data_IF_445534448064
#
_entry.id   IF_445534448064
#
_cell.length_a   1.000
_cell.length_b   1.000
_cell.length_c   1.000
_cell.angle_alpha   90.00
_cell.angle_beta   90.00
_cell.angle_gamma   90.00
#
_symmetry.space_group_name_H-M   'P 1'
#
loop_
_entity.id
_entity.type
_entity.pdbx_description
1 polymer ?
#
# COMPACT_ATOMS: atom_id res chain seq x y z
N UNK A 1 16.50 -4.64 0.79
CA UNK A 1 17.05 -4.21 -0.20
C UNK A 1 15.92 -3.49 -0.59
N UNK A 2 16.20 -1.92 -0.31
CA UNK A 2 15.46 -1.04 -0.71
C UNK A 2 15.76 -0.74 -2.58
N UNK A 3 14.56 -0.50 -3.44
CA UNK A 3 15.18 -0.89 -5.12
C UNK A 3 14.84 0.89 -5.37
N UNK A 4 14.34 1.87 -4.37
CA UNK A 4 14.44 3.44 -4.33
C UNK A 4 13.14 3.58 -5.62
N UNK A 5 12.58 2.31 -6.46
CA UNK A 5 11.15 2.82 -7.47
C UNK A 5 10.39 1.74 -7.13
N UNK A 6 9.47 1.25 -7.53
CA UNK A 6 8.70 0.01 -7.75
C UNK A 6 8.81 -0.41 -9.62
N UNK A 7 9.62 -1.33 -9.27
CA UNK A 7 10.12 -2.37 -10.55
C UNK A 7 9.08 -3.58 -10.69
N UNK A 8 9.18 -4.36 -11.90
CA UNK A 8 8.19 -5.30 -12.22
C UNK A 8 9.18 -6.21 -12.22
N UNK A 9 9.66 -7.05 -10.94
CA UNK A 9 10.55 -8.31 -10.84
C UNK A 9 10.78 -9.50 -11.53
N UNK A 10 12.50 -9.01 -12.17
CA UNK A 10 12.61 -10.81 -12.88
C UNK A 10 13.23 -11.33 -12.09
N UNK A 11 14.67 -11.25 -11.69
CA UNK A 11 15.15 -12.52 -10.50
C UNK A 11 16.14 -11.18 -10.37
N UNK A 12 17.02 -12.28 -9.21
CA UNK A 12 18.02 -11.61 -8.18
C UNK A 12 19.42 -12.63 -8.43
N UNK A 13 20.06 -12.17 -8.46
CA UNK A 13 21.72 -13.11 -8.64
C UNK A 13 22.54 -12.94 -7.48
N UNK A 14 22.79 -13.95 -6.92
CA UNK A 14 23.74 -13.65 -5.46
C UNK A 14 25.56 -14.41 -5.89
N UNK A 15 26.25 -13.64 -5.68
CA UNK A 15 27.53 -13.99 -6.24
C UNK A 15 28.00 -14.28 -4.66
N UNK A 16 28.71 -15.53 -4.59
CA UNK A 16 29.30 -16.27 -3.66
C UNK A 16 30.34 -15.76 -3.79
N UNK A 17 31.45 -15.87 -2.34
CA UNK A 17 32.94 -15.74 -2.27
C UNK A 17 33.62 -16.36 -3.54
N UNK A 18 34.58 -16.25 -3.77
CA UNK A 18 35.11 -16.98 -5.04
C UNK A 18 35.86 -18.11 -4.25
N UNK A 19 35.91 -18.21 -2.51
CA UNK A 19 36.87 -19.46 -1.66
C UNK A 19 35.34 -20.22 -1.03
N UNK A 20 34.50 -19.90 -1.64
CA UNK A 20 33.18 -20.88 -1.43
C UNK A 20 33.24 -20.64 0.52
N UNK A 21 33.81 -20.03 0.90
CA UNK A 21 34.23 -19.93 2.47
C UNK A 21 33.24 -19.77 3.29
N UNK A 22 33.70 -19.24 4.43
CA UNK A 22 32.39 -18.76 5.45
C UNK A 22 31.53 -17.43 4.91
N UNK A 23 30.35 -17.73 5.46
CA UNK A 23 29.41 -16.62 4.86
C UNK A 23 28.92 -17.22 3.58
N UNK A 24 28.72 -18.19 2.77
CA UNK A 24 28.60 -18.83 1.40
C UNK A 24 26.69 -19.09 1.58
N UNK A 25 26.08 -18.65 1.60
CA UNK A 25 24.32 -18.82 1.56
C UNK A 25 24.17 -19.85 1.02
N UNK A 26 23.44 -20.72 1.49
CA UNK A 26 22.98 -22.02 1.30
C UNK A 26 21.59 -22.41 0.65
N UNK A 27 20.64 -21.78 1.75
CA UNK A 27 19.45 -21.96 1.70
C UNK A 27 18.79 -20.76 2.12
N UNK A 28 17.55 -20.58 1.61
CA UNK A 28 16.71 -19.14 1.99
C UNK A 28 15.38 -18.96 1.74
N UNK A 29 14.79 -18.21 2.23
CA UNK A 29 13.48 -17.63 1.34
C UNK A 29 12.93 -16.18 1.17
N UNK A 30 12.82 -15.37 -0.05
CA UNK A 30 12.54 -14.67 -0.66
C UNK A 30 11.06 -14.00 -0.29
N UNK A 31 11.17 -12.69 -0.37
CA UNK A 31 9.72 -11.88 -0.31
C UNK A 31 10.21 -10.58 -0.78
N UNK A 32 8.88 -9.94 -1.42
CA UNK A 32 8.85 -8.95 -2.01
C UNK A 32 7.90 -8.06 -0.98
N UNK A 33 8.11 -6.43 -1.27
CA UNK A 33 6.95 -5.83 -0.40
C UNK A 33 6.58 -4.54 -1.20
N UNK A 34 5.97 -3.53 -1.64
CA UNK A 34 5.33 -2.43 -2.00
C UNK A 34 5.99 -1.28 -0.71
N UNK A 35 5.66 -1.25 0.73
CA UNK A 35 5.74 -0.51 1.38
C UNK A 35 6.34 -1.37 2.54
N UNK A 36 7.01 -2.01 2.31
CA UNK A 36 8.20 -2.41 3.85
C UNK A 36 7.75 -2.61 5.05
N UNK A 37 6.10 -2.90 4.71
CA UNK A 37 5.45 -3.63 5.88
C UNK A 37 4.39 -5.16 5.80
N UNK A 38 3.88 -4.72 4.69
CA UNK A 38 2.95 -5.91 3.66
C UNK A 38 4.10 -6.90 2.90
N UNK A 39 4.77 -7.64 3.48
CA UNK A 39 5.17 -8.71 2.70
C UNK A 39 5.19 -10.12 1.91
N UNK A 40 5.08 -10.35 0.86
CA UNK A 40 4.52 -11.31 0.08
C UNK A 40 5.81 -12.66 0.09
N UNK A 41 5.71 -13.73 0.43
CA UNK A 41 6.21 -14.76 -0.06
C UNK A 41 6.53 -15.12 -1.37
N UNK A 42 7.80 -14.94 -2.47
CA UNK A 42 8.17 -15.21 -3.75
C UNK A 42 8.60 -16.68 -3.74
N UNK A 43 9.42 -17.61 -2.89
CA UNK A 43 9.33 -18.92 -2.37
C UNK A 43 10.96 -18.82 -1.81
N UNK A 44 11.36 -20.02 -1.73
CA UNK A 44 12.58 -20.97 -1.02
C UNK A 44 13.48 -20.92 -2.14
N UNK A 45 15.03 -20.98 -1.82
CA UNK A 45 15.86 -21.49 -2.20
C UNK A 45 16.65 -22.10 -1.73
N UNK A 46 17.14 -23.86 -2.63
CA UNK A 46 18.56 -24.17 -1.94
C UNK A 46 19.51 -24.52 -2.59
N UNK A 47 20.74 -24.32 -2.43
CA UNK A 47 22.17 -23.63 -3.70
C UNK A 47 22.80 -24.50 -3.00
N UNK A 48 23.73 -24.95 -4.01
CA UNK A 48 24.75 -25.93 -3.91
C UNK A 48 26.53 -24.90 -3.71
N UNK A 49 26.75 -25.38 -2.51
CA UNK A 49 28.41 -24.56 -2.07
C UNK A 49 29.13 -25.06 -3.23
N UNK A 50 29.50 -23.90 -4.23
CA UNK A 50 30.30 -23.31 -5.12
C UNK A 50 31.03 -21.86 -5.27
N UNK A 51 31.11 -21.47 -6.25
CA UNK A 51 31.84 -19.79 -6.31
C UNK A 51 30.82 -19.48 -7.53
N UNK A 52 30.02 -20.21 -8.30
CA UNK A 52 28.64 -19.80 -9.43
C UNK A 52 28.02 -18.71 -8.85
N UNK A 53 27.42 -18.13 -9.68
CA UNK A 53 26.31 -17.43 -9.45
C UNK A 53 25.16 -18.15 -9.25
N UNK A 54 24.09 -17.36 -8.06
CA UNK A 54 22.96 -18.33 -7.84
C UNK A 54 21.93 -17.10 -8.35
N UNK A 55 20.96 -18.12 -8.85
CA UNK A 55 19.85 -17.03 -9.49
C UNK A 55 18.54 -17.57 -8.65
N UNK A 56 17.98 -16.56 -8.40
CA UNK A 56 16.46 -16.18 -8.01
C UNK A 56 15.53 -15.94 -8.68
N UNK A 57 14.18 -16.69 -9.63
CA UNK A 57 13.22 -15.58 -10.37
C UNK A 57 11.90 -15.40 -9.58
N UNK A 58 11.23 -14.49 -10.22
CA UNK A 58 10.12 -14.07 -9.38
C UNK A 58 9.02 -14.55 -10.39
N UNK A 59 8.69 -15.18 -9.73
CA UNK A 59 7.16 -15.99 -10.73
C UNK A 59 6.26 -14.68 -10.72
N UNK A 60 5.50 -14.94 -12.42
CA UNK A 60 4.66 -14.11 -12.60
C UNK A 60 5.27 -12.21 -12.12
N UNK A 61 6.49 -12.06 -12.82
CA UNK A 61 7.15 -11.17 -12.45
C UNK A 61 6.41 -9.85 -11.67
N UNK A 62 6.66 -10.37 -10.32
CA UNK A 62 5.59 -8.71 -9.49
C UNK A 62 6.17 -7.35 -9.48
N UNK A 63 5.48 -6.73 -9.14
CA UNK A 63 5.96 -5.03 -8.96
C UNK A 63 6.12 -4.75 -7.45
N UNK A 64 7.45 -4.75 -7.28
CA UNK A 64 7.65 -4.04 -5.92
C UNK A 64 8.93 -2.91 -6.15
N UNK A 65 8.81 -2.70 -4.54
CA UNK A 65 9.88 -1.77 -4.09
C UNK A 65 10.64 -2.22 -3.42
N UNK A 66 10.75 -3.02 -2.33
CA UNK A 66 11.27 -3.92 -1.83
C UNK A 66 11.24 -4.88 -1.96
N UNK A 67 12.70 -6.33 -1.58
CA UNK A 67 13.57 -7.45 -1.71
C UNK A 67 13.77 -7.93 0.10
N UNK A 68 13.06 -9.02 0.32
CA UNK A 68 13.69 -9.15 1.02
C UNK A 68 14.37 -10.78 1.36
N UNK A 69 15.53 -11.32 1.38
CA UNK A 69 16.20 -12.49 1.58
C UNK A 69 16.47 -12.97 3.05
N UNK A 70 15.78 -13.61 3.14
CA UNK A 70 16.06 -14.40 4.75
C UNK A 70 17.34 -15.81 4.85
N UNK A 71 18.22 -15.62 4.82
CA UNK A 71 18.93 -16.72 5.10
C UNK A 71 18.61 -17.37 6.03
N UNK A 72 18.32 -19.03 6.04
CA UNK A 72 18.01 -19.88 7.05
C UNK A 72 19.13 -21.14 7.02
N UNK A 73 20.54 -20.84 5.85
CA UNK A 73 21.14 -21.72 6.26
C UNK A 73 23.07 -21.12 5.26
N UNK A 74 23.85 -21.02 5.79
CA UNK A 74 25.18 -20.37 4.94
C UNK A 74 26.09 -21.16 5.35
N UNK A 75 27.31 -21.21 5.14
CA UNK A 75 28.90 -21.87 5.55
C UNK A 75 29.15 -20.99 6.88
N UNK A 76 29.07 -21.75 7.89
CA UNK A 76 29.66 -20.62 9.03
C UNK A 76 27.80 -20.10 9.56
N UNK A 77 28.25 -19.08 10.77
CA UNK A 77 26.96 -18.97 11.44
C UNK A 77 26.00 -17.38 10.79
N UNK A 78 27.01 -17.11 9.69
CA UNK A 78 26.18 -15.52 9.01
C UNK A 78 26.12 -16.21 7.48
N UNK A 79 25.16 -15.12 6.94
CA UNK A 79 24.85 -15.37 5.36
C UNK A 79 26.00 -13.78 4.79
N UNK A 80 26.74 -13.97 4.01
CA UNK A 80 27.59 -12.84 3.19
C UNK A 80 28.15 -13.26 1.75
N UNK A 81 28.14 -12.55 0.89
CA UNK A 81 28.14 -12.96 -0.19
C UNK A 81 29.23 -11.57 -0.71
N UNK A 82 29.78 -11.89 -2.45
CA UNK A 82 30.62 -10.63 -2.93
C UNK A 82 29.58 -9.64 -3.47
N UNK A 83 28.28 -9.72 -3.88
CA UNK A 83 27.19 -8.58 -4.36
C UNK A 83 25.85 -9.50 -4.29
N UNK A 84 24.79 -8.32 -4.45
CA UNK A 84 23.27 -8.82 -5.11
C UNK A 84 23.20 -8.15 -5.98
N UNK A 85 22.51 -8.26 -7.15
CA UNK A 85 21.50 -7.37 -7.94
C UNK A 85 20.44 -8.20 -8.35
N UNK A 86 19.59 -7.30 -8.17
CA UNK A 86 18.01 -7.09 -8.62
C UNK A 86 17.97 -6.98 -10.07
N UNK A 87 17.33 -7.76 -10.98
CA UNK A 87 16.63 -7.18 -12.34
C UNK A 87 15.55 -6.95 -12.54
N UNK A 88 15.20 -6.21 -13.23
CA UNK A 88 13.63 -5.78 -13.68
C UNK A 88 13.21 -6.75 -14.89
N UNK A 89 12.03 -6.56 -15.37
CA UNK A 89 11.75 -7.31 -16.37
C UNK A 89 12.55 -6.57 -17.66
N UNK A 90 13.52 -6.74 -18.80
CA UNK A 90 13.71 -5.78 -19.72
C UNK A 90 12.19 -4.96 -20.15
N UNK A 91 12.38 -3.68 -20.69
CA UNK A 91 11.74 -3.10 -21.16
C UNK A 91 10.22 -2.87 -20.26
N UNK A 92 9.90 -2.99 -18.91
CA UNK A 92 9.70 -2.67 -18.31
C UNK A 92 9.67 -1.35 -17.34
N UNK A 93 8.40 -0.47 -17.26
CA UNK A 93 8.82 0.98 -16.61
C UNK A 93 9.03 0.81 -15.22
N UNK A 94 10.01 1.66 -14.64
CA UNK A 94 10.13 2.01 -12.85
C UNK A 94 9.03 2.86 -12.68
N UNK A 95 8.80 3.29 -11.42
CA UNK A 95 7.74 4.44 -11.12
C UNK A 95 7.70 4.70 -9.74
N UNK A 96 7.69 5.79 -9.30
CA UNK A 96 7.58 6.63 -8.04
C UNK A 96 7.15 6.06 -7.16
N UNK A 97 6.18 5.32 -6.17
CA UNK A 97 5.27 4.97 -5.27
C UNK A 97 4.54 5.73 -5.00
N UNK A 98 3.05 6.03 -4.95
CA UNK A 98 2.32 7.39 -4.76
C UNK A 98 2.42 8.38 -5.65
N UNK A 99 3.33 8.90 -6.56
CA UNK A 99 2.82 9.35 -7.34
C UNK A 99 1.87 8.87 -8.79
N UNK A 100 0.85 9.13 -8.42
CA UNK A 100 -0.28 8.65 -8.78
C UNK A 100 -0.77 10.05 -10.11
N UNK A 101 -0.17 11.35 -10.51
CA UNK A 101 -0.37 12.02 -11.50
C UNK A 101 0.72 11.84 -12.34
N UNK A 102 2.05 11.00 -12.46
CA UNK A 102 3.02 10.95 -13.00
C UNK A 102 3.69 11.80 -13.50
N UNK A 103 4.18 12.73 -12.65
CA UNK A 103 4.89 13.68 -12.61
C UNK A 103 6.22 13.72 -12.47
N UNK A 104 6.97 12.51 -11.74
CA UNK A 104 7.66 11.97 -11.43
C UNK A 104 8.42 12.30 -10.39
N UNK A 105 7.53 12.89 -9.20
CA UNK A 105 7.84 13.14 -7.74
C UNK A 105 6.65 12.62 -6.89
N UNK A 106 6.67 12.85 -5.59
CA UNK A 106 5.37 12.47 -4.73
C UNK A 106 5.22 13.91 -4.01
N UNK A 107 4.08 14.62 -4.16
CA UNK A 107 3.93 16.08 -3.60
C UNK A 107 2.32 15.78 -3.10
N UNK A 108 2.10 17.53 -3.00
CA UNK A 108 0.63 17.99 -2.38
C UNK A 108 -0.34 17.89 -3.82
N UNK A 109 0.13 17.68 -5.15
CA UNK A 109 -0.75 17.20 -6.20
C UNK A 109 -1.08 15.82 -6.69
N UNK A 110 -0.23 14.89 -5.74
CA UNK A 110 -0.40 13.34 -5.90
C UNK A 110 -1.71 13.72 -4.45
N UNK A 111 -1.67 13.79 -3.19
CA UNK A 111 -2.77 14.11 -2.47
C UNK A 111 -4.47 14.61 -3.04
N UNK A 112 -3.87 15.78 -3.59
CA UNK A 112 -5.54 16.03 -4.48
C UNK A 112 -5.55 15.28 -5.59
N UNK A 113 -4.37 14.48 -6.64
CA UNK A 113 -5.23 13.32 -7.51
C UNK A 113 -5.89 12.33 -6.53
N UNK A 114 -5.48 11.79 -5.78
CA UNK A 114 -6.02 10.54 -4.38
C UNK A 114 -7.85 10.99 -4.30
N UNK A 115 -8.01 12.17 -4.17
CA UNK A 115 -9.22 12.64 -4.04
C UNK A 115 -10.34 11.77 -5.11
N UNK A 116 -9.82 12.00 -6.48
CA UNK A 116 -10.74 11.77 -7.42
C UNK A 116 -10.39 9.80 -7.87
N UNK A 117 -9.24 9.66 -7.01
CA UNK A 117 -9.12 8.29 -7.12
C UNK A 117 -9.46 7.18 -6.32
N UNK A 118 -10.13 7.96 -5.00
CA UNK A 118 -10.32 6.85 -3.67
C UNK A 118 -11.50 6.06 -3.82
N UNK A 119 -11.66 5.00 -3.94
CA UNK A 119 -12.74 3.55 -3.81
C UNK A 119 -12.61 3.57 -5.30
N UNK A 120 -11.75 3.67 -6.26
CA UNK A 120 -11.37 2.94 -7.68
C UNK A 120 -10.40 1.32 -6.96
N UNK A 121 -11.35 0.35 -7.64
CA UNK A 121 -11.00 -0.96 -7.21
C UNK A 121 -10.82 -1.23 -8.99
N UNK A 122 -9.94 -2.87 -8.93
CA UNK A 122 -9.40 -4.03 -10.12
C UNK A 122 -11.10 -3.89 -10.81
N UNK A 123 -10.88 -3.82 -11.70
CA UNK A 123 -12.68 -4.45 -12.53
C UNK A 123 -13.07 -2.89 -13.09
N UNK A 124 -12.51 -1.71 -12.49
CA UNK A 124 -13.11 -0.67 -12.90
C UNK A 124 -12.20 0.26 -14.12
N UNK A 125 -13.35 0.85 -14.99
CA UNK A 125 -12.75 1.01 -15.91
C UNK A 125 -11.44 2.39 -15.92
N UNK A 126 -11.47 3.11 -14.88
CA UNK A 126 -10.80 4.18 -14.65
C UNK A 126 -9.18 3.75 -13.69
N UNK A 127 -9.26 1.94 -13.28
CA UNK A 127 -8.40 0.97 -12.41
C UNK A 127 -7.41 0.89 -13.27
N UNK A 128 -6.21 1.23 -13.66
CA UNK A 128 -5.79 1.10 -15.34
C UNK A 128 -4.20 2.40 -15.01
N UNK A 129 -3.06 1.70 -15.96
CA UNK A 129 -1.58 2.44 -16.03
C UNK A 129 -1.55 2.92 -14.75
N UNK A 130 -1.22 4.38 -14.50
CA UNK A 130 -0.66 4.86 -13.33
C UNK A 130 -1.36 5.16 -12.03
N UNK A 131 -2.85 5.05 -12.67
CA UNK A 131 -3.76 5.11 -11.51
C UNK A 131 -3.75 3.99 -10.42
N UNK A 132 -3.40 2.86 -11.23
CA UNK A 132 -3.58 1.34 -10.39
C UNK A 132 -1.85 1.56 -9.31
N UNK A 133 -1.21 2.56 -9.84
CA UNK A 133 -0.06 2.52 -8.96
C UNK A 133 -0.32 3.18 -7.91
N UNK A 134 -1.51 3.35 -7.73
CA UNK A 134 -2.20 4.41 -6.37
C UNK A 134 -2.25 3.15 -5.47
N UNK A 135 -2.32 2.00 -5.89
CA UNK A 135 -3.02 0.81 -5.05
C UNK A 135 -1.57 -0.07 -4.54
N UNK A 136 -0.50 0.55 -3.63
CA UNK A 136 0.49 0.66 -2.68
C UNK A 136 0.42 -0.77 -2.29
N UNK A 137 -0.49 -1.42 -1.34
CA UNK A 137 -0.50 -2.92 -0.95
C UNK A 137 -1.15 -3.65 -1.76
N UNK A 138 -1.36 -3.53 -2.82
CA UNK A 138 -1.95 -4.64 -4.03
C UNK A 138 -2.91 -5.18 -3.37
N UNK A 139 -3.51 -4.36 -2.46
CA UNK A 139 -5.29 -5.34 -2.43
C UNK A 139 -6.25 -4.93 -3.57
N UNK A 140 -6.03 -4.31 -4.33
CA UNK A 140 -6.98 -3.83 -5.44
C UNK A 140 -7.94 -3.10 -5.38
N UNK A 141 -7.66 -2.08 -3.98
CA UNK A 141 -8.72 -0.94 -3.99
C UNK A 141 -7.61 0.35 -3.47
N UNK A 142 -7.57 1.62 -3.94
CA UNK A 142 -7.25 2.88 -3.53
C UNK A 142 -7.84 3.01 -2.41
N UNK A 143 -7.37 3.26 -1.26
CA UNK A 143 -8.05 3.53 -0.11
C UNK A 143 -7.30 3.92 0.97
N UNK A 144 -7.35 4.73 2.10
CA UNK A 144 -7.03 5.62 3.47
C UNK A 144 -5.44 5.11 3.64
N UNK A 145 -5.15 3.41 3.52
CA UNK A 145 -3.72 2.89 3.67
C UNK A 145 -2.76 3.83 2.31
N UNK A 146 -2.83 3.20 1.13
CA UNK A 146 -2.22 3.70 -0.25
C UNK A 146 -1.91 5.35 -0.31
N UNK A 147 -3.28 6.14 0.72
CA UNK A 147 -3.27 7.72 0.27
C UNK A 147 -2.19 7.96 2.16
N UNK A 148 -2.30 7.50 2.74
CA UNK A 148 -0.82 7.57 4.03
C UNK A 148 -0.02 7.11 4.08
N UNK A 149 0.41 6.14 3.28
CA UNK A 149 2.21 5.61 2.88
C UNK A 149 2.18 6.59 1.48
N UNK A 150 1.64 7.22 0.76
CA UNK A 150 1.99 8.07 0.15
C UNK A 150 2.30 9.01 0.63
N UNK A 151 1.68 10.18 1.20
CA UNK A 151 1.49 11.18 2.69
C UNK A 151 2.99 10.95 3.20
N UNK A 152 3.38 9.51 3.84
CA UNK A 152 4.91 9.87 4.52
C UNK A 152 5.88 10.22 3.73
N UNK A 153 5.75 10.09 2.37
CA UNK A 153 6.67 10.42 1.80
C UNK A 153 7.06 12.31 1.21
N UNK A 154 5.77 12.98 2.18
CA UNK A 154 5.89 14.55 1.80
C UNK A 154 6.86 14.92 2.79
N UNK A 155 7.21 16.46 2.48
CA UNK A 155 8.07 16.91 3.14
C UNK A 155 7.22 17.36 4.53
N UNK A 156 7.94 16.44 5.47
CA UNK A 156 7.02 16.81 6.91
C UNK A 156 6.00 15.57 7.36
N UNK A 157 5.76 14.62 6.12
CA UNK A 157 4.92 13.83 6.54
C UNK A 157 5.51 13.04 7.88
N UNK A 158 4.19 12.49 8.15
CA UNK A 158 4.54 11.76 9.39
C UNK A 158 5.14 10.25 9.80
N UNK A 159 6.41 9.30 9.73
CA UNK A 159 6.33 8.36 9.27
C UNK A 159 6.11 7.49 10.63
N UNK A 160 5.64 6.19 10.05
CA UNK A 160 5.13 5.38 11.09
C UNK A 160 6.38 5.17 12.16
N UNK A 161 5.52 4.95 13.38
CA UNK A 161 6.01 4.63 14.29
C UNK A 161 6.54 2.66 14.68
N UNK A 162 7.77 2.01 14.47
CA UNK A 162 7.57 0.62 14.77
C UNK A 162 7.09 -0.22 16.05
N UNK A 163 6.65 1.53 17.03
CA UNK A 163 5.92 0.43 18.20
C UNK A 163 5.19 1.39 18.29
N UNK A 164 4.42 1.89 17.66
CA UNK A 164 3.11 2.00 18.17
C UNK A 164 2.15 1.17 17.00
N UNK A 165 1.19 0.95 18.17
CA UNK A 165 0.07 0.07 17.21
C UNK A 165 -1.15 0.66 17.25
N UNK A 166 -1.55 0.78 16.03
CA UNK A 166 -3.38 1.41 15.99
C UNK A 166 -4.13 0.79 16.36
N UNK A 167 -5.02 1.67 17.43
CA UNK A 167 -5.91 0.98 18.60
C UNK A 167 -7.33 2.11 18.80
N UNK A 168 -8.37 1.49 18.95
CA UNK A 168 -9.58 2.08 18.83
C UNK A 168 -11.14 1.16 18.62
N UNK A 169 -11.46 2.45 18.56
CA UNK A 169 -13.70 1.44 18.45
C UNK A 169 -13.93 2.37 17.29
N UNK A 170 -14.30 1.90 16.38
CA UNK A 170 -14.69 3.13 15.43
C UNK A 170 -16.64 2.38 15.34
N UNK A 171 -17.54 3.53 15.88
CA UNK A 171 -18.90 2.89 15.76
C UNK A 171 -19.46 3.82 14.81
N UNK A 172 -20.85 3.47 14.16
CA UNK A 172 -21.54 4.24 12.92
C UNK A 172 -22.99 3.97 13.74
N UNK A 173 -23.50 5.05 13.96
CA UNK A 173 -25.03 5.41 13.80
C UNK A 173 -26.04 6.26 13.73
N UNK A 174 -27.25 5.49 13.18
CA UNK A 174 -27.99 6.53 12.78
C UNK A 174 -28.81 7.39 12.83
N UNK A 175 -29.18 8.50 12.21
CA UNK A 175 -30.12 10.08 13.21
C UNK A 175 -31.53 8.69 13.41
N UNK A 176 -32.41 7.64 12.74
CA UNK A 176 -33.21 6.95 13.28
C UNK A 176 -33.23 5.78 12.45
N UNK A 177 -34.11 5.05 12.94
CA UNK A 177 -34.46 3.52 12.45
C UNK A 177 -35.21 3.28 11.33
N UNK A 178 -36.01 4.48 11.06
CA UNK A 178 -37.18 4.11 9.70
C UNK A 178 -37.06 5.55 9.07
N UNK A 179 -37.66 5.15 8.30
CA UNK A 179 -37.34 6.56 7.14
C UNK A 179 -37.96 7.14 5.86
N UNK A 180 -38.73 7.88 5.37
CA UNK A 180 -39.32 8.18 4.62
C UNK A 180 -38.77 8.61 3.29
N UNK A 181 -39.17 8.67 2.22
CA UNK A 181 -38.92 9.17 0.94
C UNK A 181 -38.74 10.95 1.13
N UNK A 182 -37.76 11.35 1.10
CA UNK A 182 -37.15 12.60 1.43
C UNK A 182 -36.92 12.66 2.51
N UNK A 183 -36.53 11.96 3.68
CA UNK A 183 -36.14 12.21 4.62
C UNK A 183 -34.61 12.15 4.54
N UNK A 184 -33.51 12.75 5.35
CA UNK A 184 -32.63 13.42 5.52
C UNK A 184 -31.69 11.50 6.48
N UNK A 185 -31.02 10.96 6.23
CA UNK A 185 -30.15 9.78 6.98
C UNK A 185 -29.07 10.42 7.08
N UNK A 186 -28.99 10.47 8.28
CA UNK A 186 -27.36 11.30 9.40
C UNK A 186 -26.55 9.86 9.82
N UNK A 187 -25.37 9.24 8.96
CA UNK A 187 -24.72 8.28 9.87
C UNK A 187 -23.75 9.04 10.15
N UNK A 188 -23.24 8.77 11.44
CA UNK A 188 -22.07 9.41 12.31
C UNK A 188 -21.56 8.49 12.65
N UNK A 189 -19.99 8.58 11.91
CA UNK A 189 -18.61 7.80 12.32
C UNK A 189 -18.57 8.43 13.32
N UNK A 190 -18.13 7.19 14.79
CA UNK A 190 -17.69 8.06 15.96
C UNK A 190 -16.42 6.81 16.18
N UNK A 191 -14.94 7.74 16.43
CA UNK A 191 -14.04 7.06 17.61
C UNK A 191 -13.68 7.60 18.76
N UNK A 192 -13.83 5.75 19.53
CA UNK A 192 -13.33 6.19 20.84
C UNK A 192 -12.09 4.97 21.27
N UNK A 193 -11.43 6.18 22.21
CA UNK A 193 -9.90 5.18 22.17
C UNK A 193 -9.11 5.21 20.92
N UNK A 194 -9.81 5.95 20.06
CA UNK A 194 -8.61 5.82 18.51
C UNK A 194 -6.45 6.06 19.56
N UNK A 195 -5.99 5.48 18.99
CA UNK A 195 -4.44 5.58 19.33
C UNK A 195 -3.42 5.24 17.63
N UNK A 196 -2.78 6.33 17.59
CA UNK A 196 -1.77 6.02 15.70
C UNK A 196 -2.79 6.41 14.93
N UNK A 197 -3.59 6.76 14.69
CA UNK A 197 -4.60 6.81 13.92
C UNK A 197 -4.24 7.88 12.66
N UNK A 198 -3.46 7.14 11.51
CA UNK A 198 -3.35 8.54 10.63
C UNK A 198 -4.43 8.74 9.39
N UNK A 199 -5.05 7.39 9.23
CA UNK A 199 -5.59 7.53 8.30
C UNK A 199 -7.13 6.43 8.81
N UNK A 200 -8.17 6.42 7.94
CA UNK A 200 -9.52 6.16 8.34
C UNK A 200 -10.09 5.66 6.82
N UNK A 201 -10.59 4.69 6.37
CA UNK A 201 -11.62 4.51 5.12
C UNK A 201 -12.43 3.54 5.34
N UNK A 202 -13.64 3.12 4.93
CA UNK A 202 -14.16 1.82 4.55
C UNK A 202 -15.70 2.06 3.90
N UNK A 203 -15.79 0.73 2.93
CA UNK A 203 -16.51 1.00 2.27
C UNK A 203 -18.49 0.71 2.83
N UNK A 204 -18.69 2.15 2.30
CA UNK A 204 -20.68 1.46 2.53
C UNK A 204 -21.41 1.63 1.23
N UNK A 205 -21.68 0.04 0.93
CA UNK A 205 -22.47 -0.10 -0.19
C UNK A 205 -24.07 1.01 -0.17
N UNK A 206 -24.64 0.92 -0.71
CA UNK A 206 -26.21 1.22 -1.00
C UNK A 206 -27.02 1.55 -2.05
N UNK A 207 -27.93 1.38 -1.83
CA UNK A 207 -28.93 1.00 -3.20
C UNK A 207 -28.93 2.83 -3.39
N UNK A 208 -28.75 2.91 -4.84
CA UNK A 208 -28.67 4.29 -5.50
C UNK A 208 -30.14 4.51 -6.21
N UNK A 209 -31.28 3.74 -6.11
CA UNK A 209 -32.97 3.60 -6.18
C UNK A 209 -33.50 4.28 -5.04
N UNK A 210 -32.45 3.86 -3.58
CA UNK A 210 -33.41 4.46 -2.54
C UNK A 210 -32.93 5.60 -1.89
N UNK A 211 -31.55 6.00 -2.15
CA UNK A 211 -30.31 7.28 -1.62
C UNK A 211 -29.50 7.63 -2.49
N UNK A 212 -29.72 8.86 -2.08
CA UNK A 212 -28.70 10.03 -2.75
C UNK A 212 -27.56 10.27 -1.99
N UNK A 213 -26.15 10.15 -1.91
CA UNK A 213 -25.39 11.41 -1.26
C UNK A 213 -25.33 12.71 -1.31
N UNK A 214 -25.63 13.22 -0.23
CA UNK A 214 -25.61 14.91 0.15
C UNK A 214 -24.56 15.40 0.54
N UNK A 215 -23.47 14.35 0.77
CA UNK A 215 -22.00 14.83 1.46
C UNK A 215 -21.74 14.57 2.84
N UNK A 216 -20.53 15.10 3.52
CA UNK A 216 -20.22 15.22 4.77
C UNK A 216 -20.63 16.32 5.65
N UNK A 217 -20.83 16.49 7.22
CA UNK A 217 -21.23 17.65 7.20
C UNK A 217 -19.67 18.06 7.82
N UNK A 218 -19.07 17.29 8.48
CA UNK A 218 -17.86 17.91 9.62
C UNK A 218 -16.36 16.76 10.01
N UNK A 219 -15.46 17.25 9.60
CA UNK A 219 -14.73 16.38 10.17
C UNK A 219 -14.03 17.02 11.16
N UNK A 220 -14.29 16.29 12.29
CA UNK A 220 -13.35 17.29 13.94
C UNK A 220 -12.51 16.58 14.06
N UNK A 221 -11.23 16.22 13.79
CA UNK A 221 -10.21 16.02 13.84
C UNK A 221 -9.18 17.16 13.20
N UNK A 222 -8.77 17.38 13.69
CA UNK A 222 -7.47 18.33 12.72
C UNK A 222 -6.61 17.90 12.37
N UNK A 223 -6.17 18.33 11.21
CA UNK A 223 -5.22 17.73 10.28
C UNK A 223 -5.82 16.58 9.58
N UNK A 224 -6.78 16.19 9.67
CA UNK A 224 -7.38 15.36 8.73
C UNK A 224 -7.88 15.44 7.62
N UNK A 225 -7.74 15.65 6.55
CA UNK A 225 -8.12 16.09 5.02
C UNK A 225 -9.27 14.86 4.88
N UNK A 226 -10.48 15.46 4.54
CA UNK A 226 -12.04 14.38 3.68
C UNK A 226 -11.11 13.96 2.38
N UNK A 227 -10.93 12.73 1.99
CA UNK A 227 -11.20 12.53 0.64
C UNK A 227 -11.90 11.05 0.29
N UNK A 228 -13.42 11.27 1.01
CA UNK A 228 -14.19 10.65 1.05
C UNK A 228 -14.71 10.44 -0.82
N UNK A 229 -15.18 9.62 -1.05
CA UNK A 229 -15.41 9.45 -2.47
C UNK A 229 -17.33 8.77 -2.59
N UNK A 230 -17.92 8.93 -4.01
CA UNK A 230 -19.20 8.42 -3.72
C UNK A 230 -18.95 7.29 -5.38
N UNK A 231 -18.81 6.36 -5.02
CA UNK A 231 -18.97 5.31 -6.28
C UNK A 231 -19.94 4.42 -7.48
N UNK A 232 -19.97 4.66 -8.37
CA UNK A 232 -20.38 3.63 -9.06
C UNK A 232 -19.89 2.97 -9.59
N UNK A 233 -19.66 1.91 -9.04
CA UNK A 233 -18.36 0.43 -10.07
C UNK A 233 -18.93 0.25 -11.36
N UNK A 234 -18.17 -0.34 -12.34
CA UNK A 234 -18.30 -0.75 -13.32
C UNK A 234 -19.34 -1.74 -13.41
N UNK A 235 -19.48 -2.96 -12.31
CA UNK A 235 -20.15 -3.82 -12.00
C UNK A 235 -21.50 -3.29 -11.11
N UNK A 236 -21.76 -1.81 -11.53
CA UNK A 236 -23.37 -1.29 -11.13
C UNK A 236 -23.67 -1.42 -9.81
N UNK A 237 -22.37 -1.66 -8.98
CA UNK A 237 -22.51 -1.23 -7.42
C UNK A 237 -22.34 0.35 -6.99
N UNK A 238 -23.18 0.55 -5.85
CA UNK A 238 -22.83 2.29 -5.68
C UNK A 238 -22.38 2.18 -4.29
N UNK A 239 -21.04 2.88 -4.11
CA UNK A 239 -20.40 2.20 -2.30
C UNK A 239 -20.35 4.03 -2.29
N UNK A 240 -20.32 4.45 -1.06
CA UNK A 240 -19.52 5.50 -0.56
C UNK A 240 -18.59 4.96 0.29
N UNK A 241 -17.22 6.01 0.03
CA UNK A 241 -15.82 5.32 0.44
C UNK A 241 -16.09 6.91 1.68
N UNK A 242 -16.15 6.80 2.57
CA UNK A 242 -15.37 7.82 3.85
C UNK A 242 -14.51 7.65 4.16
N UNK A 243 -13.47 8.33 3.21
CA UNK A 243 -12.04 8.62 3.84
C UNK A 243 -11.53 9.87 4.18
N UNK A 244 -10.51 9.72 5.37
CA UNK A 244 -10.02 10.44 5.96
C UNK A 244 -8.57 10.29 6.75
N UNK A 245 -7.48 11.16 6.20
CA UNK A 245 -6.26 11.07 6.19
C UNK A 245 -5.57 11.99 6.71
N UNK A 246 -4.62 11.90 7.71
CA UNK A 246 -4.05 12.76 8.45
C UNK A 246 -2.55 13.34 7.43
N UNK A 247 -2.49 14.65 6.65
CA UNK A 247 -1.56 15.48 6.04
C UNK A 247 -0.56 15.83 7.03
N UNK A 248 -0.93 16.18 8.36
CA UNK A 248 -0.23 16.84 9.36
C UNK A 248 1.34 16.05 9.55
N UNK A 249 2.00 16.79 10.91
CA UNK A 249 3.27 16.46 11.11
C UNK A 249 2.73 15.63 12.83
N UNK A 250 1.92 15.33 12.89
CA UNK A 250 1.41 14.08 13.77
C UNK A 250 0.37 13.27 13.71
N UNK A 251 0.21 12.30 14.28
CA UNK A 251 -0.71 11.31 13.78
C UNK A 251 -2.59 11.99 14.57
N UNK A 252 -3.18 11.43 13.93
CA UNK A 252 -4.00 12.29 15.15
C UNK A 252 -4.96 12.14 16.14
N UNK A 253 -4.42 11.32 16.61
CA UNK A 253 -4.87 10.78 17.99
C UNK A 253 -4.01 9.37 17.98
#
# INVERSE_FOLDING_TARGET
IDLHTVNTLDRFDYLPRLDSGNGTILEGSVAYSMDRNTWIEAGGFSWKRDAETKSFTFDGHPAARYVRIRVTKAVGDYGSGREIYVFRVPGSESYIQGDVNNDGKVDGNDLTSYMNYTGLRMGDSDFEGYISRGDIDGNNLIDAYDISVAATQLDGGVQPSDEEHVAGEVTLSANGMSFKAGDEVKIRVSGRGMKAVNALSFALPYDQQSYDFVGIETVAVKGMENLTNDRLHTDGEKVLYPTFVNVGDKPAV
#
